data_IF_939852657861
#
_entry.id   IF_939852657861
#
_cell.length_a   1.000
_cell.length_b   1.000
_cell.length_c   1.000
_cell.angle_alpha   90.00
_cell.angle_beta   90.00
_cell.angle_gamma   90.00
#
_symmetry.space_group_name_H-M   'P 1'
#
loop_
_entity.id
_entity.type
_entity.pdbx_description
1 polymer ?
#
# COMPACT_ATOMS: atom_id res chain seq x y z
N UNK A 1 29.46 -3.17 -0.69
CA UNK A 1 28.41 -1.94 -0.25
C UNK A 1 27.64 -2.05 0.57
N UNK A 2 27.98 -1.44 2.04
CA UNK A 2 27.39 -0.95 2.95
C UNK A 2 26.99 0.60 3.64
N UNK A 3 25.49 0.83 3.60
CA UNK A 3 24.94 2.09 3.87
C UNK A 3 24.24 1.79 5.57
N UNK A 4 24.78 2.49 6.10
CA UNK A 4 24.05 2.46 7.70
C UNK A 4 23.64 4.04 7.57
N UNK A 5 22.39 3.86 8.76
CA UNK A 5 22.07 5.38 9.18
C UNK A 5 21.68 6.60 8.40
N UNK A 6 21.70 5.88 7.31
CA UNK A 6 20.59 6.76 5.92
C UNK A 6 19.21 7.73 6.88
N UNK A 7 19.12 8.77 6.24
CA UNK A 7 17.86 9.49 6.33
C UNK A 7 16.85 9.85 4.72
N UNK A 8 15.69 9.23 4.33
CA UNK A 8 14.85 9.75 3.72
C UNK A 8 14.06 10.70 3.64
N UNK A 9 13.58 11.69 3.66
CA UNK A 9 12.74 12.79 3.40
C UNK A 9 11.55 12.36 2.18
N UNK A 10 10.87 12.15 2.39
CA UNK A 10 9.57 12.18 1.22
C UNK A 10 8.65 12.84 1.04
N UNK A 11 8.44 14.21 0.53
CA UNK A 11 7.53 14.71 0.41
C UNK A 11 6.56 14.91 -1.17
N UNK A 12 5.06 14.78 -0.87
CA UNK A 12 3.81 14.87 -1.82
C UNK A 12 3.16 16.00 -2.16
N UNK A 13 3.38 17.14 -2.96
CA UNK A 13 2.85 17.72 -2.86
C UNK A 13 1.71 17.77 -3.76
N UNK A 14 1.37 16.14 -4.47
CA UNK A 14 0.20 16.32 -5.41
C UNK A 14 -0.86 16.02 -4.68
N UNK A 15 -0.87 15.51 -3.49
CA UNK A 15 -1.89 15.15 -2.53
C UNK A 15 -2.50 16.46 -1.54
N UNK A 16 -3.72 16.20 -0.96
CA UNK A 16 -3.80 17.85 0.05
C UNK A 16 -4.47 16.91 1.19
N UNK A 17 -4.19 17.20 2.33
CA UNK A 17 -2.55 17.85 2.71
C UNK A 17 -1.65 17.02 2.08
N UNK A 18 -0.79 17.96 1.68
CA UNK A 18 0.52 17.28 1.19
C UNK A 18 1.30 16.31 2.13
N UNK A 19 1.59 14.85 1.73
CA UNK A 19 2.51 14.15 2.31
C UNK A 19 3.64 14.41 2.94
N UNK A 20 3.99 14.22 4.08
CA UNK A 20 5.44 14.54 4.55
C UNK A 20 5.66 12.83 5.21
N UNK A 21 6.72 11.94 4.57
CA UNK A 21 6.97 10.79 5.54
C UNK A 21 8.17 11.30 6.00
N UNK A 22 9.10 10.74 6.93
CA UNK A 22 10.33 10.74 7.52
C UNK A 22 10.63 9.31 7.35
N UNK A 23 11.86 8.61 6.54
CA UNK A 23 12.08 7.30 6.81
C UNK A 23 13.62 7.36 7.32
N UNK A 24 13.84 7.11 8.82
CA UNK A 24 15.15 6.99 9.05
C UNK A 24 15.74 5.57 9.21
N UNK A 25 17.00 5.54 10.06
CA UNK A 25 17.72 4.76 10.38
C UNK A 25 17.97 3.45 8.66
N UNK A 26 17.90 3.85 7.78
CA UNK A 26 18.01 3.58 6.77
C UNK A 26 19.36 2.75 6.73
N UNK A 27 19.50 1.51 6.20
CA UNK A 27 20.58 0.42 6.13
C UNK A 27 20.38 -0.26 4.66
N UNK A 28 21.03 -0.63 4.05
CA UNK A 28 21.18 -1.46 2.79
C UNK A 28 22.43 -1.97 2.53
N UNK A 29 22.69 -3.32 2.51
CA UNK A 29 23.72 -4.06 2.26
C UNK A 29 23.55 -5.28 1.19
N UNK A 30 24.58 -4.94 0.52
CA UNK A 30 25.09 -5.86 -0.43
C UNK A 30 26.66 -6.19 -1.24
N UNK A 31 26.40 -7.18 -1.45
CA UNK A 31 27.58 -8.28 -1.84
C UNK A 31 28.11 -8.31 -3.10
N UNK A 32 29.22 -8.36 -3.61
CA UNK A 32 29.93 -8.84 -4.89
C UNK A 32 29.29 -7.52 -6.50
N UNK A 33 29.27 -6.23 -5.47
CA UNK A 33 28.54 -5.16 -6.19
C UNK A 33 29.70 -4.98 -7.86
N UNK A 34 29.09 -5.15 -8.65
CA UNK A 34 29.89 -4.89 -9.78
C UNK A 34 28.67 -4.02 -11.40
N UNK A 35 29.83 -3.28 -11.88
CA UNK A 35 28.96 -2.73 -13.13
C UNK A 35 29.51 -3.09 -14.54
N UNK A 36 28.41 -3.67 -15.46
CA UNK A 36 27.32 -4.11 -15.17
C UNK A 36 26.43 -4.94 -14.12
N UNK A 37 25.51 -5.25 -13.66
CA UNK A 37 25.21 -6.04 -12.76
C UNK A 37 24.93 -7.78 -13.73
N UNK A 38 25.24 -8.37 -13.85
CA UNK A 38 25.09 -9.37 -15.40
C UNK A 38 24.93 -10.57 -14.10
N UNK A 39 25.02 -11.08 -13.01
CA UNK A 39 24.71 -11.82 -12.22
C UNK A 39 23.92 -11.57 -10.98
N UNK A 40 23.11 -12.20 -10.50
CA UNK A 40 22.27 -11.72 -9.56
C UNK A 40 23.11 -11.58 -8.38
N UNK A 41 22.52 -10.11 -7.91
CA UNK A 41 23.34 -9.33 -6.97
C UNK A 41 22.48 -9.81 -5.40
N UNK A 42 22.72 -10.13 -4.38
CA UNK A 42 21.82 -10.01 -3.23
C UNK A 42 21.81 -8.94 -2.36
N UNK A 43 21.04 -8.67 -2.17
CA UNK A 43 20.52 -7.46 -1.28
C UNK A 43 19.77 -7.34 0.41
N UNK A 44 20.16 -6.44 1.15
CA UNK A 44 19.37 -6.29 2.13
C UNK A 44 19.20 -5.11 2.58
N UNK A 45 18.16 -4.87 3.34
CA UNK A 45 17.77 -3.32 3.18
C UNK A 45 16.98 -3.23 4.87
N UNK A 46 16.52 -2.24 5.57
CA UNK A 46 15.54 -1.99 6.62
C UNK A 46 15.59 -0.59 6.65
N UNK A 47 14.77 -0.33 6.97
CA UNK A 47 14.18 1.06 7.29
C UNK A 47 13.27 1.21 8.49
N UNK A 48 13.58 2.20 9.35
CA UNK A 48 12.13 3.00 10.15
C UNK A 48 11.25 4.08 9.65
N UNK A 49 9.71 3.72 9.53
CA UNK A 49 9.14 4.61 9.49
C UNK A 49 8.21 5.12 10.87
N UNK A 50 9.08 6.20 11.09
CA UNK A 50 8.53 6.27 12.83
C UNK A 50 9.00 5.18 13.64
N UNK A 51 8.37 4.49 14.13
CA UNK A 51 8.83 3.01 15.57
C UNK A 51 8.65 2.09 14.89
N UNK A 52 8.62 1.85 13.24
CA UNK A 52 7.62 1.02 12.77
C UNK A 52 9.76 0.39 11.68
N UNK A 53 9.86 -0.94 11.30
CA UNK A 53 10.45 -1.49 11.03
C UNK A 53 10.35 -2.12 9.55
N UNK A 54 10.56 -1.52 8.77
CA UNK A 54 10.41 -1.68 7.52
C UNK A 54 11.87 -2.88 6.78
N UNK A 55 11.35 -3.97 6.29
CA UNK A 55 12.57 -4.77 5.61
C UNK A 55 11.92 -5.06 4.16
N UNK A 56 13.42 -5.18 3.54
CA UNK A 56 13.49 -5.54 1.99
C UNK A 56 14.74 -6.59 1.78
N UNK A 57 14.47 -7.61 1.17
CA UNK A 57 15.60 -8.48 0.87
C UNK A 57 14.87 -9.16 -0.82
N UNK A 58 16.41 -9.30 -1.38
CA UNK A 58 16.04 -9.96 -2.24
C UNK A 58 17.34 -10.16 -3.77
N UNK A 59 17.57 -10.19 -4.83
CA UNK A 59 18.61 -10.36 -5.50
C UNK A 59 18.21 -9.46 -6.92
N UNK A 60 19.27 -8.43 -7.29
CA UNK A 60 18.86 -7.60 -8.69
C UNK A 60 20.16 -7.95 -9.41
N UNK A 61 19.69 -7.74 -10.72
CA UNK A 61 20.43 -7.44 -11.90
C UNK A 61 19.98 -6.09 -12.30
N UNK A 62 20.83 -5.51 -13.42
CA UNK A 62 20.95 -4.48 -14.16
C UNK A 62 19.16 -4.41 -15.27
N UNK A 63 18.54 -5.58 -15.52
CA UNK A 63 17.57 -5.54 -16.06
C UNK A 63 16.47 -6.72 -15.16
N UNK A 64 16.53 -7.14 -14.06
CA UNK A 64 15.40 -7.71 -13.11
C UNK A 64 15.63 -7.43 -11.74
N UNK A 65 14.70 -7.75 -10.90
CA UNK A 65 15.06 -7.38 -9.87
C UNK A 65 13.88 -8.62 -8.15
N UNK A 66 14.08 -9.03 -8.32
CA UNK A 66 12.95 -10.26 -7.13
C UNK A 66 13.66 -9.44 -5.54
N UNK A 67 11.95 -9.03 -4.52
CA UNK A 67 12.56 -8.77 -3.24
C UNK A 67 11.19 -8.72 -2.31
N UNK A 68 11.58 -9.69 -1.38
CA UNK A 68 10.61 -9.87 -0.27
C UNK A 68 10.32 -8.60 0.67
N UNK A 69 9.39 -8.06 0.71
CA UNK A 69 8.86 -6.87 1.67
C UNK A 69 8.27 -7.03 2.70
N UNK A 70 8.35 -6.85 3.76
CA UNK A 70 7.87 -6.64 5.28
C UNK A 70 7.75 -5.65 5.81
N UNK A 71 6.39 -5.25 6.38
CA UNK A 71 6.06 -3.79 6.68
C UNK A 71 5.05 -4.54 8.42
N UNK A 72 5.18 -4.05 9.50
CA UNK A 72 4.91 -4.24 10.85
C UNK A 72 3.87 -2.98 11.58
N UNK A 73 2.87 -3.12 12.21
CA UNK A 73 2.22 -2.11 12.74
C UNK A 73 2.14 -0.54 12.43
N UNK A 74 2.48 -0.57 11.02
CA UNK A 74 2.19 0.62 10.41
C UNK A 74 0.99 1.51 11.12
N UNK A 75 0.76 2.49 11.67
CA UNK A 75 -0.26 3.16 11.82
C UNK A 75 -0.96 3.80 10.56
N UNK A 76 -2.21 3.34 10.03
CA UNK A 76 -2.85 4.18 8.88
C UNK A 76 -3.41 5.45 8.40
N UNK A 77 -3.25 6.13 9.83
CA UNK A 77 -3.09 7.69 9.97
C UNK A 77 -1.78 8.32 9.38
N UNK A 78 -0.74 7.41 8.88
CA UNK A 78 0.45 7.74 8.34
C UNK A 78 0.04 8.07 6.50
N UNK A 79 -0.76 7.59 6.23
CA UNK A 79 -1.30 7.24 5.12
C UNK A 79 -2.44 8.17 4.62
N UNK A 80 -2.95 9.25 5.86
CA UNK A 80 -3.59 9.45 5.52
C UNK A 80 -4.08 11.12 4.85
N UNK A 81 -2.87 11.57 3.99
CA UNK A 81 -3.16 12.57 2.94
C UNK A 81 -3.15 11.44 1.76
N UNK A 82 -3.37 10.39 1.17
CA UNK A 82 -3.76 9.89 0.68
C UNK A 82 -4.92 9.17 0.39
N UNK A 83 -5.37 8.41 1.71
CA UNK A 83 -6.01 7.66 1.91
C UNK A 83 -7.79 8.96 1.55
N UNK A 84 -7.57 10.28 2.14
CA UNK A 84 -8.32 11.36 2.36
C UNK A 84 -8.91 11.69 0.76
N UNK A 85 -7.67 11.60 -0.53
CA UNK A 85 -7.87 12.04 -1.95
C UNK A 85 -9.37 11.08 -2.28
N UNK A 86 -9.24 10.20 -1.63
CA UNK A 86 -10.64 8.75 -2.24
C UNK A 86 -11.83 9.13 -1.25
N UNK A 87 -11.67 9.13 0.44
CA UNK A 87 -11.99 8.53 1.50
C UNK A 87 -12.42 9.54 2.69
N UNK A 88 -13.09 10.69 2.79
CA UNK A 88 -13.51 11.55 3.69
C UNK A 88 -13.67 10.99 5.28
N UNK A 89 -13.87 10.23 6.00
CA UNK A 89 -13.81 10.01 7.42
C UNK A 89 -12.21 9.58 7.51
N UNK A 90 -11.82 10.08 8.42
CA UNK A 90 -10.45 9.41 8.75
C UNK A 90 -10.33 7.91 9.23
N UNK A 91 -9.56 7.47 8.75
CA UNK A 91 -8.76 5.89 8.87
C UNK A 91 -7.77 5.72 9.73
N UNK A 92 -8.42 4.81 10.83
CA UNK A 92 -7.13 4.50 11.82
C UNK A 92 -7.55 2.72 11.92
N UNK A 93 -5.93 2.69 12.50
CA UNK A 93 -5.76 1.00 12.64
C UNK A 93 -4.15 1.02 12.12
N UNK A 94 -3.84 -0.22 12.15
CA UNK A 94 -2.72 -0.67 12.17
C UNK A 94 -2.82 -1.81 11.03
N UNK A 95 -1.40 -1.57 9.94
CA UNK A 95 -1.25 -1.75 8.85
C UNK A 95 0.00 -3.37 9.21
N UNK A 96 -0.47 -4.13 8.77
CA UNK A 96 1.08 -5.16 8.59
C UNK A 96 0.63 -5.79 7.06
N UNK A 97 1.68 -6.07 6.56
CA UNK A 97 1.95 -5.98 5.51
C UNK A 97 3.11 -7.33 5.01
N UNK A 98 3.53 -7.72 3.93
CA UNK A 98 4.93 -8.76 3.14
C UNK A 98 3.80 -9.44 2.15
N UNK A 99 5.13 -9.53 0.74
CA UNK A 99 4.90 -9.73 -0.39
C UNK A 99 6.12 -9.98 -0.91
N UNK A 100 6.16 -10.85 -2.31
CA UNK A 100 7.37 -10.61 -3.06
C UNK A 100 7.01 -9.66 -4.52
N UNK A 101 8.06 -8.86 -4.50
CA UNK A 101 8.30 -7.83 -5.39
C UNK A 101 8.87 -8.35 -6.45
N UNK A 102 8.48 -8.35 -7.46
CA UNK A 102 9.09 -8.48 -9.07
C UNK A 102 9.16 -7.25 -10.09
N UNK A 103 10.31 -6.97 -10.53
CA UNK A 103 10.90 -5.94 -11.33
C UNK A 103 11.58 -6.38 -12.34
N UNK A 104 11.00 -6.09 -13.84
CA UNK A 104 12.05 -6.08 -15.06
C UNK A 104 11.57 -4.93 -15.59
N UNK A 105 12.73 -4.71 -16.50
CA UNK A 105 13.55 -3.76 -17.25
C UNK A 105 12.88 -3.80 -18.76
N UNK A 106 12.27 -2.80 -19.38
CA UNK A 106 11.88 -3.15 -20.72
C UNK A 106 12.98 -3.52 -21.43
N UNK A 107 12.62 -4.34 -22.48
CA UNK A 107 13.42 -5.26 -22.87
C UNK A 107 12.84 -5.94 -24.76
N UNK A 108 13.46 -4.92 -26.07
CA UNK A 108 13.03 -5.31 -27.09
C UNK A 108 11.43 -4.52 -27.19
N UNK A 109 10.80 -5.85 -27.51
CA UNK A 109 9.34 -5.75 -27.19
C UNK A 109 8.22 -5.92 -26.53
N UNK A 110 8.99 -6.10 -25.13
CA UNK A 110 8.83 -6.24 -23.89
C UNK A 110 8.87 -5.45 -23.28
N UNK A 111 7.67 -4.44 -22.55
CA UNK A 111 7.48 -3.47 -21.71
C UNK A 111 8.06 -3.97 -20.39
N UNK A 112 8.44 -2.61 -19.56
CA UNK A 112 8.62 -2.84 -18.09
C UNK A 112 7.68 -3.72 -17.73
N UNK A 113 8.07 -4.52 -16.23
CA UNK A 113 6.94 -5.12 -15.38
C UNK A 113 7.35 -4.48 -14.39
N UNK A 114 6.35 -4.18 -13.32
CA UNK A 114 6.87 -4.03 -11.85
C UNK A 114 5.26 -4.87 -10.64
N UNK A 115 5.44 -5.39 -10.32
CA UNK A 115 4.26 -6.63 -9.61
C UNK A 115 4.64 -6.72 -8.26
N UNK A 116 3.64 -6.97 -7.67
CA UNK A 116 3.78 -7.77 -6.09
C UNK A 116 2.66 -8.62 -6.22
N UNK A 117 3.57 -9.56 -5.97
CA UNK A 117 2.86 -11.30 -5.72
C UNK A 117 2.88 -12.00 -4.58
N UNK A 118 1.80 -12.17 -4.18
CA UNK A 118 1.66 -13.42 -2.79
C UNK A 118 1.66 -12.64 -1.79
N UNK A 119 1.20 -11.09 -1.62
CA UNK A 119 1.16 -10.05 -1.03
C UNK A 119 0.06 -10.93 0.36
N UNK A 120 0.31 -10.79 1.56
CA UNK A 120 -0.86 -10.51 2.39
C UNK A 120 -0.86 -9.12 3.45
N UNK A 121 -2.22 -8.58 3.61
CA UNK A 121 -2.30 -7.42 3.78
C UNK A 121 -2.94 -7.44 4.99
N UNK A 122 -2.43 -7.29 6.01
CA UNK A 122 -2.85 -7.33 7.50
C UNK A 122 -3.23 -6.50 8.28
N UNK A 123 -4.73 -5.68 8.78
CA UNK A 123 -5.09 -4.68 9.36
C UNK A 123 -5.85 -4.69 10.56
N UNK A 124 -4.85 -4.20 11.60
CA UNK A 124 -5.99 -4.45 13.09
C UNK A 124 -6.34 -3.19 13.74
N UNK A 125 -7.32 -3.31 14.38
CA UNK A 125 -8.36 -2.29 14.80
C UNK A 125 -8.92 -1.31 14.15
N UNK A 126 -9.12 -1.75 12.62
CA UNK A 126 -9.66 -0.39 11.65
C UNK A 126 -10.70 0.32 12.35
N UNK A 127 -10.63 1.39 12.14
CA UNK A 127 -12.19 2.15 12.61
C UNK A 127 -11.86 3.49 11.38
N UNK A 128 -13.26 3.57 11.06
CA UNK A 128 -13.54 4.92 9.97
C UNK A 128 -14.24 6.01 11.14
N UNK A 129 -13.72 7.13 10.63
CA UNK A 129 -14.40 8.09 11.19
C UNK A 129 -13.99 8.53 12.74
N UNK A 130 -14.29 9.40 13.59
CA UNK A 130 -13.57 10.09 14.69
C UNK A 130 -13.33 8.40 15.81
N UNK A 131 -12.49 8.93 16.64
CA UNK A 131 -12.43 7.57 17.34
C UNK A 131 -13.01 7.26 18.50
N UNK A 132 -13.74 7.83 19.12
CA UNK A 132 -14.87 8.04 20.07
C UNK A 132 -15.59 7.65 19.53
N UNK A 133 -15.92 7.59 18.43
CA UNK A 133 -17.43 6.98 18.30
C UNK A 133 -17.49 7.05 16.80
N UNK A 134 -16.51 5.54 16.11
CA UNK A 134 -16.19 5.64 14.84
C UNK A 134 -17.70 5.15 14.06
N UNK A 135 -18.19 5.65 12.70
CA UNK A 135 -19.09 5.13 12.10
C UNK A 135 -18.93 3.42 11.46
N UNK A 136 -17.92 3.18 11.22
CA UNK A 136 -17.76 2.10 11.05
C UNK A 136 -16.03 1.57 11.83
N UNK A 137 -16.24 0.13 12.17
CA UNK A 137 -15.08 -0.60 13.07
C UNK A 137 -15.22 -2.10 12.63
N UNK A 138 -13.72 -2.26 12.59
CA UNK A 138 -13.25 -4.05 11.83
C UNK A 138 -12.49 -4.31 13.26
N UNK A 139 -12.27 -5.72 13.84
CA UNK A 139 -11.07 -5.98 14.18
C UNK A 139 -10.05 -6.31 13.88
N UNK A 140 -10.37 -6.57 12.52
CA UNK A 140 -8.85 -7.03 11.45
C UNK A 140 -9.90 -7.38 9.96
N UNK A 141 -9.13 -6.55 9.21
CA UNK A 141 -9.06 -7.13 7.92
C UNK A 141 -7.85 -7.75 7.18
N UNK A 142 -8.31 -8.74 7.01
CA UNK A 142 -7.26 -9.83 6.00
C UNK A 142 -7.28 -9.93 4.61
N UNK A 143 -6.14 -9.61 3.73
CA UNK A 143 -6.30 -9.84 2.32
C UNK A 143 -5.21 -10.70 2.44
N UNK A 144 -5.14 -11.74 1.50
CA UNK A 144 -4.38 -12.67 1.15
C UNK A 144 -4.40 -12.95 -0.39
N UNK A 145 -3.14 -13.44 -0.97
CA UNK A 145 -3.13 -14.08 -2.29
C UNK A 145 -3.20 -12.71 -2.86
N UNK A 146 -2.57 -11.47 -2.62
CA UNK A 146 -3.03 -10.28 -3.45
C UNK A 146 -2.34 -10.26 -4.42
N UNK A 147 -2.42 -10.27 -5.58
CA UNK A 147 -1.26 -9.71 -7.06
C UNK A 147 -1.51 -8.04 -7.17
N UNK A 148 -0.48 -7.60 -7.23
CA UNK A 148 -0.58 -6.28 -7.90
C UNK A 148 0.35 -6.13 -9.15
N UNK A 149 -0.55 -5.64 -10.63
CA UNK A 149 0.52 -5.16 -11.44
C UNK A 149 0.44 -3.49 -11.45
N UNK A 150 1.42 -2.96 -11.25
CA UNK A 150 1.42 -1.83 -11.33
C UNK A 150 1.73 -0.51 -12.72
N UNK A 151 2.11 -1.42 -13.34
CA UNK A 151 2.07 -1.06 -14.73
C UNK A 151 0.70 -1.04 -15.62
N UNK A 152 0.36 -2.33 -15.27
CA UNK A 152 -1.13 -2.48 -16.03
C UNK A 152 -2.49 -1.63 -14.97
N UNK A 153 -1.88 -1.49 -13.88
CA UNK A 153 -2.67 -0.99 -13.08
C UNK A 153 -3.86 -2.15 -12.88
N UNK A 154 -3.30 -3.01 -12.32
CA UNK A 154 -4.25 -4.25 -11.79
C UNK A 154 -4.32 -4.61 -10.31
N UNK A 155 -5.06 -4.97 -9.87
CA UNK A 155 -5.02 -5.40 -8.07
C UNK A 155 -6.10 -6.83 -8.22
N UNK A 156 -5.49 -8.31 -7.85
CA UNK A 156 -6.60 -9.11 -7.48
C UNK A 156 -5.68 -9.57 -6.23
N UNK A 157 -7.02 -9.66 -5.14
CA UNK A 157 -7.32 -10.17 -4.91
C UNK A 157 -7.45 -11.85 -3.95
N UNK A 158 -7.64 -12.57 -4.14
CA UNK A 158 -7.71 -14.16 -3.61
C UNK A 158 -8.57 -14.10 -2.54
N UNK A 159 -8.47 -13.99 -1.35
CA UNK A 159 -8.67 -13.75 -0.27
C UNK A 159 -9.33 -12.36 0.91
N UNK A 160 -10.61 -12.25 1.04
CA UNK A 160 -11.10 -11.07 1.92
C UNK A 160 -11.53 -11.49 3.13
N UNK A 161 -10.77 -11.34 4.25
CA UNK A 161 -11.65 -11.65 5.57
C UNK A 161 -11.88 -10.82 6.42
N UNK A 162 -13.31 -10.15 6.96
CA UNK A 162 -13.52 -8.97 7.61
C UNK A 162 -14.27 -9.53 9.04
N UNK A 163 -13.57 -9.53 10.20
CA UNK A 163 -13.51 -9.90 11.48
C UNK A 163 -13.84 -8.70 12.61
N UNK A 164 -15.34 -9.17 12.83
CA UNK A 164 -16.21 -8.69 13.95
C UNK A 164 -16.40 -7.04 13.23
N UNK A 165 -17.15 -7.09 11.80
CA UNK A 165 -17.59 -5.84 11.40
C UNK A 165 -18.73 -4.94 12.25
N UNK A 166 -18.56 -3.82 12.48
CA UNK A 166 -19.67 -3.05 12.96
C UNK A 166 -19.84 -1.98 11.99
N UNK A 167 -20.85 -1.16 11.88
CA UNK A 167 -21.38 -0.06 11.03
C UNK A 167 -22.78 0.64 11.86
N UNK A 168 -22.65 1.59 11.96
CA UNK A 168 -23.87 2.21 12.09
C UNK A 168 -24.46 2.99 10.88
N UNK A 169 -25.29 2.55 10.37
CA UNK A 169 -26.10 3.04 9.54
C UNK A 169 -27.23 3.92 9.68
N UNK A 170 -27.48 5.14 9.07
CA UNK A 170 -28.45 6.09 9.53
C UNK A 170 -28.98 6.93 7.93
N UNK A 171 -29.91 7.25 8.18
CA UNK A 171 -31.18 7.94 6.82
C UNK A 171 -30.82 9.32 7.56
N UNK A 172 -31.05 10.53 6.73
CA UNK A 172 -30.48 11.91 7.38
C UNK A 172 -32.02 12.28 6.85
N UNK A 173 -32.05 13.41 7.69
CA UNK A 173 -33.79 13.81 7.51
C UNK A 173 -34.61 14.00 5.97
N UNK A 174 -33.15 14.38 5.01
CA UNK A 174 -33.40 14.62 3.87
C UNK A 174 -33.37 13.37 3.00
N UNK A 175 -33.29 11.82 3.30
CA UNK A 175 -33.48 10.63 3.11
C UNK A 175 -32.18 10.25 2.51
N UNK A 176 -31.18 11.35 2.53
CA UNK A 176 -30.00 10.59 2.59
C UNK A 176 -29.39 9.73 3.13
N UNK A 177 -28.47 8.76 2.41
CA UNK A 177 -27.34 7.53 3.41
C UNK A 177 -26.28 8.11 3.98
N UNK A 178 -26.17 8.48 5.59
CA UNK A 178 -25.02 8.60 6.25
C UNK A 178 -23.46 8.19 4.94
N UNK A 179 -23.62 7.29 4.89
CA UNK A 179 -22.31 7.05 4.16
C UNK A 179 -21.67 7.38 2.46
N UNK A 180 -23.28 8.30 1.96
CA UNK A 180 -23.16 9.22 0.62
C UNK A 180 -22.05 9.90 0.17
N UNK A 181 -21.41 10.61 1.14
CA UNK A 181 -20.64 11.79 1.44
C UNK A 181 -19.22 11.36 1.75
N UNK A 182 -19.13 9.88 1.86
CA UNK A 182 -18.08 9.35 2.73
C UNK A 182 -16.87 9.11 1.27
N UNK A 183 -17.23 9.10 0.10
CA UNK A 183 -16.28 8.86 -1.20
C UNK A 183 -15.99 10.45 -1.64
N UNK A 184 -14.92 10.59 -2.05
CA UNK A 184 -14.61 12.10 -2.34
C UNK A 184 -15.12 11.75 -4.16
N UNK A 185 -15.74 12.83 -4.64
CA UNK A 185 -16.35 12.44 -6.00
C UNK A 185 -14.56 12.64 -6.95
N UNK A 186 -14.76 11.51 -8.13
CA UNK A 186 -13.50 11.88 -8.70
C UNK A 186 -13.38 13.47 -9.47
N UNK A 187 -12.38 13.94 -9.84
CA UNK A 187 -12.13 15.18 -10.55
C UNK A 187 -12.85 14.99 -11.27
N UNK A 188 -13.72 15.98 -12.25
CA UNK A 188 -14.39 15.87 -13.32
C UNK A 188 -13.51 15.91 -14.76
N UNK A 189 -13.58 14.54 -15.74
CA UNK A 189 -13.04 14.22 -16.72
C UNK A 189 -12.78 15.00 -18.00
N UNK A 190 -12.65 16.42 -17.62
CA UNK A 190 -11.85 17.26 -18.39
C UNK A 190 -10.61 17.37 -18.49
N UNK A 191 -9.88 16.78 -18.27
CA UNK A 191 -8.24 17.33 -18.02
C UNK A 191 -7.60 15.78 -19.46
N UNK A 192 -6.81 16.13 -20.18
CA UNK A 192 -6.30 15.20 -21.31
C UNK A 192 -5.96 14.07 -20.66
N UNK A 193 -5.92 12.85 -21.34
CA UNK A 193 -5.38 11.64 -20.85
C UNK A 193 -5.50 11.54 -19.45
N UNK A 194 -6.77 10.65 -19.63
CA UNK A 194 -7.15 9.95 -18.06
C UNK A 194 -6.24 8.74 -18.14
N UNK A 195 -5.51 8.63 -17.09
CA UNK A 195 -4.60 6.93 -16.65
C UNK A 195 -5.70 5.99 -16.60
N UNK A 196 -5.32 5.19 -17.34
CA UNK A 196 -6.49 3.72 -17.45
C UNK A 196 -6.46 3.99 -15.82
N UNK A 197 -8.25 3.38 -15.65
CA UNK A 197 -8.38 2.86 -14.41
C UNK A 197 -8.14 1.95 -13.83
N UNK A 198 -7.53 1.44 -12.46
CA UNK A 198 -7.16 0.54 -12.15
C UNK A 198 -8.61 -0.59 -12.19
N UNK A 199 -7.89 -1.73 -12.43
CA UNK A 199 -9.05 -3.01 -12.31
C UNK A 199 -8.92 -3.40 -11.24
N UNK A 200 -9.53 -4.12 -10.61
CA UNK A 200 -9.60 -4.57 -9.31
C UNK A 200 -10.81 -6.13 -9.32
N UNK A 201 -10.12 -7.28 -8.99
CA UNK A 201 -10.64 -8.37 -8.63
C UNK A 201 -10.68 -9.22 -7.12
N UNK A 202 -11.82 -9.88 -7.00
CA UNK A 202 -11.92 -10.38 -5.47
C UNK A 202 -12.59 -11.71 -5.63
N UNK A 203 -11.76 -13.04 -5.51
CA UNK A 203 -12.23 -14.15 -5.58
C UNK A 203 -13.39 -14.68 -4.77
N UNK A 204 -13.07 -14.31 -3.32
CA UNK A 204 -13.92 -14.65 -2.06
C UNK A 204 -13.70 -13.39 -1.33
N UNK A 205 -14.94 -13.52 -0.87
CA UNK A 205 -15.25 -12.61 0.26
C UNK A 205 -15.58 -13.56 1.92
N UNK A 206 -15.27 -13.41 3.33
CA UNK A 206 -15.58 -13.70 4.19
C UNK A 206 -16.12 -13.07 5.25
N UNK A 207 -17.04 -13.15 6.17
CA UNK A 207 -16.89 -12.38 7.14
C UNK A 207 -17.08 -13.49 8.38
N UNK A 208 -16.50 -12.94 9.77
CA UNK A 208 -16.00 -14.16 10.93
C UNK A 208 -16.62 -12.49 12.19
N UNK A 209 -17.26 -13.93 13.26
CA UNK A 209 -17.41 -12.55 14.56
C UNK A 209 -16.71 -12.74 15.39
#
# INVERSE_FOLDING_TARGET
>A
FDLDGGVLQWRDDAVKPAADMLVSALRVQTRGLSWPVRAPMPFEGSAQLDQTVIGIRGTATDTAAQAELSLGDIPLGRFAPYISSALKPALAGKLNAGGRLEWQAAQGDRPMALQLLSARVDVNELKLGPPRQPLASLKRLLVEDLRVDLVQRSADMGNLTLTQPQMRVQREADGAWMFEPWLVAAPNPAAPATPQPWRVGLAALQLTE
#
